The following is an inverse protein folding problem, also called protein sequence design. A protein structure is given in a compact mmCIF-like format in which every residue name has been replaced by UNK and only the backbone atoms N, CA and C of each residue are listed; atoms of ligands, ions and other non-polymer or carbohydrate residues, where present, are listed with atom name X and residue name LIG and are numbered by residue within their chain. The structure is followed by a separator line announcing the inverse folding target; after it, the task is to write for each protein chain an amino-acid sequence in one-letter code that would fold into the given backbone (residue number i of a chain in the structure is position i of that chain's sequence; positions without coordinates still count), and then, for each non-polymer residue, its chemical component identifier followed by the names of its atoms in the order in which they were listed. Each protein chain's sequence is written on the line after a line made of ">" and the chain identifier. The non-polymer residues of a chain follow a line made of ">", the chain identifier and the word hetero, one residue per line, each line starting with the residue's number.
data_IF_261501151120
#
_entry.id   IF_261501151120
#
_cell.length_a   1.000
_cell.length_b   1.000
_cell.length_c   1.000
_cell.angle_alpha   90.00
_cell.angle_beta   90.00
_cell.angle_gamma   90.00
#
_symmetry.space_group_name_H-M   'P 1'
#
loop_
_entity.id
_entity.type
_entity.pdbx_description
1 polymer ?
#
# COMPACT_ATOMS: atom_id res chain seq x y z
N UNK A 1 -0.93 -13.50 -17.71
CA UNK A 1 -1.13 -12.44 -17.30
C UNK A 1 -2.02 -11.77 -18.51
N UNK A 2 -3.36 -11.17 -17.88
CA UNK A 2 -4.18 -10.36 -18.77
C UNK A 2 -3.75 -8.74 -18.20
N UNK A 3 -2.94 -7.91 -18.29
CA UNK A 3 -3.03 -6.57 -17.95
C UNK A 3 -3.87 -6.19 -18.74
N UNK A 4 -4.20 -4.49 -17.77
CA UNK A 4 -5.17 -3.81 -18.16
C UNK A 4 -6.69 -4.52 -18.58
N UNK A 5 -6.83 -5.67 -17.38
CA UNK A 5 -8.41 -5.98 -17.57
C UNK A 5 -8.95 -5.80 -15.52
N UNK A 6 -9.75 -5.38 -16.15
CA UNK A 6 -10.64 -5.27 -14.35
C UNK A 6 -11.85 -5.70 -14.12
N UNK A 7 -11.49 -6.48 -13.33
CA UNK A 7 -13.05 -7.28 -12.97
C UNK A 7 -14.23 -6.29 -12.45
N UNK A 8 -15.29 -6.76 -12.51
CA UNK A 8 -16.49 -6.10 -12.60
C UNK A 8 -17.55 -6.57 -11.62
N UNK A 9 -17.59 -8.02 -11.95
CA UNK A 9 -18.08 -8.78 -10.88
C UNK A 9 -17.83 -9.94 -10.92
N UNK A 10 -17.83 -10.53 -9.36
CA UNK A 10 -17.30 -12.00 -9.28
C UNK A 10 -19.06 -12.70 -9.00
N UNK A 11 -19.00 -13.69 -9.88
CA UNK A 11 -20.97 -14.53 -9.39
C UNK A 11 -20.12 -16.23 -9.20
N UNK A 12 -20.39 -16.91 -7.92
CA UNK A 12 -20.38 -17.98 -8.08
C UNK A 12 -21.72 -18.63 -7.55
N UNK A 13 -21.35 -19.41 -8.32
CA UNK A 13 -22.52 -20.69 -8.55
C UNK A 13 -22.88 -21.88 -7.15
N UNK A 14 -23.19 -22.14 -5.99
CA UNK A 14 -23.00 -22.60 -5.20
C UNK A 14 -23.59 -24.20 -5.23
N UNK A 15 -24.46 -24.15 -5.86
CA UNK A 15 -25.42 -25.52 -6.63
C UNK A 15 -24.91 -26.19 -7.77
N UNK A 16 -23.39 -25.48 -8.17
CA UNK A 16 -22.91 -26.21 -9.21
C UNK A 16 -22.39 -27.66 -9.61
N UNK A 17 -22.91 -27.97 -10.32
CA UNK A 17 -22.63 -29.65 -9.83
C UNK A 17 -21.22 -30.22 -10.40
N UNK A 18 -20.83 -31.40 -10.05
CA UNK A 18 -19.38 -31.85 -9.96
C UNK A 18 -19.29 -31.80 -11.81
N UNK A 19 -17.85 -31.08 -12.26
CA UNK A 19 -17.42 -30.80 -13.08
C UNK A 19 -18.43 -29.42 -14.01
N UNK A 20 -19.03 -28.90 -12.70
CA UNK A 20 -19.03 -27.03 -13.39
C UNK A 20 -18.30 -26.53 -12.57
N UNK A 21 -18.12 -25.44 -13.61
CA UNK A 21 -17.44 -23.84 -13.55
C UNK A 21 -18.21 -23.22 -11.93
N UNK A 22 -17.10 -23.17 -11.08
CA UNK A 22 -18.10 -22.51 -10.09
C UNK A 22 -18.32 -20.97 -9.70
N UNK A 23 -17.41 -20.39 -10.88
CA UNK A 23 -17.06 -19.10 -10.68
C UNK A 23 -16.97 -18.35 -12.12
N UNK A 24 -17.98 -17.65 -12.28
CA UNK A 24 -17.80 -16.50 -13.43
C UNK A 24 -16.92 -15.03 -12.93
N UNK A 25 -16.48 -14.45 -13.54
CA UNK A 25 -15.89 -12.92 -13.83
C UNK A 25 -15.94 -12.54 -15.03
N UNK A 26 -16.77 -11.40 -14.78
CA UNK A 26 -17.56 -10.37 -15.57
C UNK A 26 -15.97 -9.36 -15.53
N UNK A 27 -15.39 -9.00 -16.97
CA UNK A 27 -14.11 -7.98 -16.65
C UNK A 27 -14.25 -6.93 -17.97
N UNK A 28 -13.92 -6.17 -17.50
CA UNK A 28 -13.52 -5.44 -18.81
C UNK A 28 -12.04 -4.67 -18.90
N UNK A 29 -12.11 -4.53 -20.62
CA UNK A 29 -10.70 -4.12 -21.07
C UNK A 29 -10.59 -2.91 -21.31
N UNK A 30 -9.25 -2.31 -20.42
CA UNK A 30 -9.18 -0.72 -20.97
C UNK A 30 -8.84 -0.06 -22.06
N UNK A 31 -8.51 -0.98 -23.05
CA UNK A 31 -7.55 -0.85 -24.71
C UNK A 31 -9.04 -0.80 -25.48
N UNK A 32 -9.96 -1.97 -25.08
CA UNK A 32 -10.80 -2.37 -25.86
C UNK A 32 -12.26 -1.75 -26.31
N UNK A 33 -12.72 -0.60 -25.50
CA UNK A 33 -13.44 0.08 -25.53
C UNK A 33 -14.42 -0.64 -24.63
N UNK A 34 -14.15 -0.91 -23.16
CA UNK A 34 -15.18 -0.98 -21.82
C UNK A 34 -16.03 -2.50 -22.60
N UNK A 35 -15.63 -3.09 -23.54
CA UNK A 35 -16.35 -4.10 -23.77
C UNK A 35 -16.76 -5.11 -22.41
N UNK A 36 -17.53 -5.67 -22.11
CA UNK A 36 -17.73 -6.75 -20.96
C UNK A 36 -17.81 -7.96 -21.86
N UNK A 37 -16.82 -8.58 -21.12
CA UNK A 37 -16.35 -10.28 -21.27
C UNK A 37 -16.47 -10.90 -19.96
N UNK A 38 -16.76 -12.25 -19.96
CA UNK A 38 -17.11 -12.93 -19.52
C UNK A 38 -16.26 -13.93 -19.14
N UNK A 39 -15.69 -14.76 -17.76
CA UNK A 39 -14.13 -15.70 -17.86
C UNK A 39 -15.03 -16.74 -16.62
N UNK A 40 -14.32 -17.95 -16.67
CA UNK A 40 -15.22 -19.01 -16.12
C UNK A 40 -13.64 -19.79 -15.40
N UNK A 41 -13.88 -19.94 -14.52
CA UNK A 41 -12.72 -21.11 -13.37
C UNK A 41 -13.48 -22.00 -12.20
N UNK A 42 -13.03 -22.98 -12.12
CA UNK A 42 -12.96 -23.59 -10.89
C UNK A 42 -12.89 -23.36 -9.59
N UNK A 43 -12.44 -22.19 -9.38
CA UNK A 43 -11.69 -21.79 -8.38
C UNK A 43 -10.89 -20.36 -8.46
N UNK A 44 -11.56 -19.27 -7.66
CA UNK A 44 -10.87 -18.00 -7.80
C UNK A 44 -10.06 -17.60 -6.72
N UNK A 45 -8.54 -17.36 -7.13
CA UNK A 45 -7.91 -16.14 -5.41
C UNK A 45 -8.05 -14.93 -5.82
N UNK A 46 -8.41 -14.30 -4.70
CA UNK A 46 -8.91 -12.24 -4.88
C UNK A 46 -7.80 -12.54 -4.04
N UNK A 47 -6.82 -11.60 -4.87
CA UNK A 47 -5.62 -10.95 -4.17
C UNK A 47 -5.92 -9.23 -4.13
N UNK A 48 -7.31 -8.90 -3.57
CA UNK A 48 -7.63 -7.49 -4.66
C UNK A 48 -7.30 -6.67 -2.77
N UNK A 49 -6.59 -5.22 -2.66
CA UNK A 49 -6.16 -4.75 -1.60
C UNK A 49 -7.62 -4.59 -0.66
N UNK A 50 -7.27 -4.39 0.74
CA UNK A 50 -7.96 -4.45 1.67
C UNK A 50 -9.22 -3.41 1.71
N UNK A 51 -8.69 -2.31 1.13
CA UNK A 51 -9.18 -1.09 0.98
C UNK A 51 -10.02 -1.04 -0.72
N UNK A 52 -9.77 -2.12 -1.18
CA UNK A 52 -10.93 -2.32 -2.43
C UNK A 52 -11.85 -3.06 -2.28
N UNK A 53 -11.57 -4.29 -1.23
CA UNK A 53 -12.80 -5.24 -0.57
C UNK A 53 -13.77 -4.37 -0.06
N UNK A 54 -13.23 -3.29 1.12
CA UNK A 54 -14.16 -2.62 1.96
C UNK A 54 -15.12 -2.03 1.19
N UNK A 55 -15.25 -1.31 -0.23
CA UNK A 55 -15.68 -1.00 -0.92
C UNK A 55 -16.63 -1.38 -2.01
N UNK A 56 -16.39 -3.13 -2.07
CA UNK A 56 -16.90 -3.46 -3.76
C UNK A 56 -17.17 -4.61 -3.27
N UNK A 57 -17.88 -4.81 -1.77
CA UNK A 57 -18.46 -6.13 -0.92
C UNK A 57 -19.59 -6.69 -1.80
N UNK A 58 -20.36 -5.30 -2.67
CA UNK A 58 -21.57 -5.71 -3.84
C UNK A 58 -21.11 -6.63 -4.51
N UNK A 59 -19.76 -6.47 -5.48
CA UNK A 59 -19.25 -6.99 -6.47
C UNK A 59 -19.35 -8.48 -6.31
N UNK A 60 -19.88 -9.17 -5.16
CA UNK A 60 -20.04 -10.58 -4.93
C UNK A 60 -21.03 -11.02 -5.01
N UNK A 61 -21.49 -12.12 -6.14
CA UNK A 61 -22.70 -12.52 -6.17
C UNK A 61 -23.07 -13.72 -6.07
N UNK A 62 -23.68 -14.53 -5.02
CA UNK A 62 -24.33 -13.88 -4.11
C UNK A 62 -23.62 -13.41 -2.87
N UNK A 63 -24.08 -12.69 -2.42
CA UNK A 63 -23.29 -11.77 -1.27
C UNK A 63 -22.24 -12.66 -0.18
N UNK A 64 -21.13 -12.06 0.34
CA UNK A 64 -20.14 -12.60 0.82
C UNK A 64 -21.02 -12.78 2.70
N UNK A 65 -20.49 -14.16 3.29
CA UNK A 65 -20.97 -14.51 4.53
C UNK A 65 -21.10 -13.39 5.26
N UNK A 66 -22.04 -12.79 5.99
CA UNK A 66 -21.62 -11.94 6.75
C UNK A 66 -20.96 -11.71 7.83
N UNK A 67 -20.63 -13.20 8.49
CA UNK A 67 -19.07 -12.54 9.37
C UNK A 67 -17.61 -12.32 8.49
N UNK A 68 -17.36 -12.37 7.28
CA UNK A 68 -16.48 -12.54 6.04
C UNK A 68 -16.59 -10.66 5.78
N UNK A 69 -18.25 -10.49 5.48
CA UNK A 69 -18.17 -8.85 5.46
C UNK A 69 -17.63 -8.28 6.55
N UNK A 70 -17.97 -8.52 7.67
CA UNK A 70 -17.74 -8.25 8.91
C UNK A 70 -15.63 -7.88 9.34
N UNK A 71 -15.37 -8.92 8.84
CA UNK A 71 -14.03 -9.21 9.15
C UNK A 71 -13.27 -7.86 7.85
N UNK A 72 -13.76 -8.30 6.99
CA UNK A 72 -13.49 -7.24 5.98
C UNK A 72 -13.19 -5.63 6.21
N UNK A 73 -14.80 -5.40 7.23
CA UNK A 73 -14.88 -3.71 7.68
C UNK A 73 -13.80 -3.88 8.99
N UNK A 74 -13.56 -4.44 9.40
CA UNK A 74 -13.22 -4.31 10.95
C UNK A 74 -11.69 -4.04 10.79
N UNK A 75 -10.95 -4.55 9.69
CA UNK A 75 -9.83 -4.58 9.81
C UNK A 75 -9.34 -3.21 9.26
N UNK A 76 -8.60 -2.03 9.81
CA UNK A 76 -7.80 -1.07 9.42
C UNK A 76 -7.41 -0.98 8.06
N UNK A 77 -7.50 0.18 7.08
CA UNK A 77 -6.87 0.36 6.47
C UNK A 77 -5.59 1.64 6.19
N UNK A 78 -4.48 1.47 6.33
CA UNK A 78 -3.63 2.42 6.28
C UNK A 78 -3.42 3.36 5.21
N UNK A 79 -3.01 4.61 5.13
CA UNK A 79 -2.54 5.74 4.72
C UNK A 79 -1.46 6.22 4.69
N UNK A 80 -0.54 5.69 4.42
CA UNK A 80 1.30 5.98 4.47
C UNK A 80 1.08 6.33 2.59
N UNK A 81 2.08 7.81 2.69
CA UNK A 81 2.41 8.39 1.51
C UNK A 81 3.84 8.84 1.53
N UNK A 82 4.92 8.55 0.38
CA UNK A 82 6.29 9.01 0.27
C UNK A 82 6.33 10.09 -0.51
N UNK A 83 7.11 10.98 -0.23
CA UNK A 83 7.68 12.00 -0.98
C UNK A 83 9.41 11.95 -1.10
N UNK A 84 9.68 11.88 -1.93
CA UNK A 84 11.15 11.93 -2.67
C UNK A 84 11.67 13.12 -2.80
N UNK A 85 12.68 13.72 -2.59
CA UNK A 85 13.20 15.41 -2.92
C UNK A 85 14.62 14.97 -3.17
N UNK A 86 14.81 14.77 -3.88
CA UNK A 86 16.22 15.07 -5.19
C UNK A 86 16.91 16.30 -5.51
N UNK A 87 18.47 16.47 -4.82
CA UNK A 87 19.42 17.01 -4.70
C UNK A 87 20.21 17.28 -6.14
N UNK A 88 21.37 17.95 -5.94
CA UNK A 88 22.65 17.92 -7.08
C UNK A 88 23.67 17.01 -6.27
N UNK A 89 23.70 17.45 -5.24
CA UNK A 89 24.64 16.36 -4.05
C UNK A 89 23.88 16.37 -2.84
N UNK A 90 24.46 15.37 -1.88
CA UNK A 90 24.23 14.99 -0.91
C UNK A 90 24.55 16.00 0.55
N UNK A 91 23.70 16.79 0.30
CA UNK A 91 24.74 18.12 1.15
C UNK A 91 24.59 17.89 2.56
N UNK A 92 23.66 16.96 2.88
CA UNK A 92 23.42 16.53 4.55
C UNK A 92 24.19 15.75 5.04
N UNK A 93 25.48 14.93 4.01
CA UNK A 93 26.21 13.56 4.77
C UNK A 93 27.21 14.28 5.69
N UNK A 94 27.70 13.61 6.14
CA UNK A 94 28.83 13.93 7.33
C UNK A 94 29.74 13.95 7.16
N UNK A 95 30.62 14.93 7.39
CA UNK A 95 32.01 14.95 6.90
C UNK A 95 32.37 14.30 7.96
N UNK A 96 34.29 14.12 8.07
CA UNK A 96 34.81 13.91 9.31
C UNK A 96 35.14 15.37 10.17
N UNK A 97 34.85 15.02 11.54
CA UNK A 97 34.95 15.95 12.00
C UNK A 97 33.69 16.86 12.64
N UNK A 98 32.18 16.18 11.60
CA UNK A 98 31.33 17.20 12.07
C UNK A 98 30.85 16.49 13.64
N UNK A 99 30.14 17.84 14.29
CA UNK A 99 29.36 17.45 14.81
C UNK A 99 28.35 17.15 14.69
N UNK A 100 27.69 16.85 14.07
CA UNK A 100 26.13 16.80 13.94
C UNK A 100 25.98 15.66 12.58
N UNK A 101 25.96 14.29 13.01
CA UNK A 101 26.00 13.56 11.95
C UNK A 101 24.85 12.95 11.67
N UNK A 102 24.40 12.56 10.62
CA UNK A 102 22.98 12.45 9.77
C UNK A 102 23.38 10.77 9.23
N UNK A 103 23.22 9.73 9.48
CA UNK A 103 23.23 8.56 8.37
C UNK A 103 21.81 7.80 8.61
N UNK A 104 21.42 7.50 7.55
CA UNK A 104 19.87 6.63 7.60
C UNK A 104 18.61 7.26 7.66
N UNK A 105 18.83 7.90 8.71
CA UNK A 105 17.09 8.30 9.38
C UNK A 105 17.47 9.68 10.24
N UNK A 106 16.33 10.66 10.25
CA UNK A 106 15.97 11.75 10.90
C UNK A 106 14.93 12.17 10.93
N UNK A 107 14.21 12.65 12.09
CA UNK A 107 12.79 12.84 12.86
C UNK A 107 12.97 14.61 13.71
N UNK A 108 11.62 14.98 13.02
CA UNK A 108 11.26 16.38 13.68
C UNK A 108 9.94 16.71 14.39
N UNK A 109 9.81 15.97 15.88
CA UNK A 109 8.85 15.71 16.91
C UNK A 109 8.37 16.93 16.53
N UNK A 110 6.98 17.32 16.64
CA UNK A 110 6.66 18.18 16.91
C UNK A 110 6.71 19.57 16.21
N UNK A 111 6.97 19.89 14.67
CA UNK A 111 7.88 20.83 14.76
C UNK A 111 6.99 22.20 15.36
N UNK A 112 7.57 23.45 15.97
CA UNK A 112 6.96 25.03 15.77
C UNK A 112 7.04 25.78 15.04
N UNK A 113 8.31 25.41 14.06
CA UNK A 113 8.54 26.74 13.53
C UNK A 113 8.26 26.28 11.65
N UNK A 114 7.44 25.31 11.49
CA UNK A 114 6.59 25.31 10.39
C UNK A 114 5.04 25.94 9.92
N UNK A 115 4.77 27.00 11.36
CA UNK A 115 3.11 26.99 10.72
C UNK A 115 2.34 27.27 9.99
N UNK A 116 3.05 27.91 8.76
CA UNK A 116 2.57 28.13 8.09
C UNK A 116 2.36 26.89 6.74
N UNK A 117 3.28 25.86 6.74
CA UNK A 117 2.81 24.67 5.40
C UNK A 117 2.16 23.51 6.90
N UNK A 118 2.72 23.64 7.74
CA UNK A 118 1.84 22.33 8.94
C UNK A 118 1.73 23.24 10.35
N UNK A 119 0.70 24.10 10.28
CA UNK A 119 0.04 24.45 11.58
C UNK A 119 -0.38 23.11 13.12
N UNK A 120 -0.54 22.08 12.32
CA UNK A 120 -1.02 20.85 13.51
C UNK A 120 0.49 20.43 13.87
N UNK A 121 1.49 21.15 13.47
CA UNK A 121 2.89 20.24 14.46
C UNK A 121 2.98 18.81 13.89
N UNK A 122 2.56 18.40 12.94
CA UNK A 122 2.41 16.80 12.14
C UNK A 122 3.80 16.48 12.49
N UNK A 123 4.16 15.44 13.03
CA UNK A 123 5.60 14.64 13.23
C UNK A 123 6.35 14.97 11.27
N UNK A 124 7.22 14.99 11.26
CA UNK A 124 8.61 14.68 9.84
C UNK A 124 9.08 13.06 10.40
N UNK A 125 9.52 13.18 9.26
CA UNK A 125 10.84 11.77 8.91
C UNK A 125 10.82 11.21 8.16
N UNK A 126 12.37 11.56 7.64
CA UNK A 126 12.71 11.23 6.33
C UNK A 126 14.27 10.26 6.54
N UNK A 127 14.20 9.48 5.48
CA UNK A 127 15.20 8.90 5.58
C UNK A 127 16.55 9.52 4.19
N UNK A 128 17.74 9.80 4.40
CA UNK A 128 18.77 10.26 3.75
C UNK A 128 18.95 8.68 3.14
N UNK A 129 19.10 8.47 1.40
CA UNK A 129 19.29 7.83 0.85
C UNK A 129 20.68 7.79 -0.29
N UNK A 130 21.82 8.92 0.84
CA UNK A 130 23.08 8.59 0.14
C UNK A 130 24.25 8.10 0.90
N UNK A 131 23.53 7.27 1.70
CA UNK A 131 24.40 6.52 2.60
C UNK A 131 23.96 4.89 2.61
N UNK A 132 23.35 4.74 1.37
CA UNK A 132 23.30 3.34 1.10
C UNK A 132 24.13 2.65 0.58
N UNK A 133 24.50 1.48 0.04
CA UNK A 133 25.93 0.57 -0.99
C UNK A 133 25.87 1.96 -1.84
N UNK A 134 27.23 1.52 -2.62
CA UNK A 134 27.49 2.47 -3.69
C UNK A 134 26.53 2.36 -4.91
N UNK A 135 26.02 1.36 -5.01
CA UNK A 135 25.36 1.14 -6.52
C UNK A 135 23.51 1.72 -6.36
N UNK A 136 23.25 1.99 -4.96
CA UNK A 136 22.07 2.91 -4.45
C UNK A 136 22.17 4.17 -4.02
N UNK A 137 23.35 4.42 -3.91
CA UNK A 137 23.01 5.91 -3.08
C UNK A 137 22.67 6.75 -3.95
N UNK A 138 22.38 7.94 -3.44
CA UNK A 138 21.45 8.94 -4.13
C UNK A 138 21.65 10.22 -3.34
N UNK A 139 21.50 11.30 -4.18
CA UNK A 139 21.07 12.30 -3.11
C UNK A 139 19.73 12.63 -3.24
N UNK A 140 18.72 12.29 -2.21
CA UNK A 140 17.99 12.39 -2.17
C UNK A 140 17.20 12.01 -0.25
N UNK A 141 16.18 12.71 -0.52
CA UNK A 141 15.36 12.78 1.14
C UNK A 141 14.16 12.07 0.72
N UNK A 142 13.93 11.33 1.26
CA UNK A 142 12.45 10.33 1.41
C UNK A 142 12.00 10.35 2.60
N UNK A 143 11.00 11.46 2.53
CA UNK A 143 9.95 11.54 3.80
C UNK A 143 8.66 11.01 3.79
N UNK A 144 8.36 10.03 4.48
CA UNK A 144 7.36 9.45 5.05
C UNK A 144 6.21 10.32 5.78
N UNK A 145 5.01 9.75 5.02
CA UNK A 145 3.65 10.97 5.96
C UNK A 145 2.78 10.03 5.79
N UNK A 146 1.94 10.28 6.98
CA UNK A 146 0.89 9.34 7.38
C UNK A 146 -0.15 10.18 7.91
N UNK A 147 -1.89 9.72 8.03
CA UNK A 147 -2.67 9.78 8.83
C UNK A 147 -3.38 10.84 8.49
N UNK A 148 -3.73 12.39 8.69
CA UNK A 148 -4.11 13.66 8.38
C UNK A 148 -3.31 14.19 7.53
N UNK A 149 -1.91 14.44 7.55
CA UNK A 149 -0.65 14.45 6.76
C UNK A 149 -0.77 14.00 5.53
N UNK A 150 -0.65 12.78 5.59
CA UNK A 150 -0.68 12.01 4.19
C UNK A 150 -2.29 12.84 3.08
N UNK A 151 -3.17 12.62 4.13
CA UNK A 151 -4.52 12.99 3.17
C UNK A 151 -4.33 14.42 2.78
N UNK A 152 -4.12 15.26 3.67
CA UNK A 152 -3.96 16.36 3.46
C UNK A 152 -2.73 16.78 1.57
N UNK A 153 -1.72 16.83 2.28
CA UNK A 153 -0.57 16.46 1.41
C UNK A 153 -1.01 15.80 -0.52
N UNK A 154 -1.51 14.67 -0.44
CA UNK A 154 -2.43 13.79 -1.62
C UNK A 154 -3.52 14.91 -2.23
N UNK A 155 -4.40 15.35 -1.24
CA UNK A 155 -5.27 16.24 -1.84
C UNK A 155 -4.78 17.43 -2.28
N UNK A 156 -4.23 18.22 -1.83
CA UNK A 156 -3.59 19.48 -2.25
C UNK A 156 -2.87 19.24 -3.87
N UNK A 157 -1.51 18.68 -3.74
CA UNK A 157 -1.05 17.99 -4.79
C UNK A 157 -2.01 17.45 -6.23
N UNK A 158 -3.33 16.68 -5.86
CA UNK A 158 -4.28 16.71 -6.99
C UNK A 158 -4.86 17.67 -7.50
N UNK A 159 -4.83 18.44 -6.58
CA UNK A 159 -5.56 20.12 -7.27
C UNK A 159 -4.32 20.60 -8.33
N UNK A 160 -2.97 20.59 -8.13
CA UNK A 160 -2.32 21.16 -8.86
C UNK A 160 -2.00 20.52 -10.41
N UNK A 161 -2.11 21.32 -11.26
CA UNK A 161 -2.39 20.97 -12.84
C UNK A 161 -0.92 20.50 -13.29
N UNK A 162 0.07 21.76 -12.98
CA UNK A 162 1.37 21.37 -13.87
C UNK A 162 2.62 20.19 -12.51
N UNK A 163 3.26 19.77 -12.97
CA UNK A 163 4.71 18.72 -12.06
C UNK A 163 5.49 19.97 -11.27
N UNK A 164 5.39 21.56 -12.04
CA UNK A 164 6.05 22.32 -11.28
C UNK A 164 5.41 23.22 -10.17
N UNK A 165 4.58 23.07 -10.21
CA UNK A 165 3.06 23.64 -9.52
C UNK A 165 3.12 23.04 -8.10
N UNK A 166 3.00 21.42 -8.39
CA UNK A 166 3.63 20.39 -7.31
C UNK A 166 4.90 20.32 -6.69
N UNK A 167 5.82 20.02 -7.15
CA UNK A 167 6.91 19.93 -6.78
C UNK A 167 7.24 21.64 -5.85
N UNK A 168 7.03 22.86 -6.62
CA UNK A 168 6.95 24.09 -5.32
C UNK A 168 6.17 23.66 -4.32
N UNK A 169 5.30 23.25 -4.35
CA UNK A 169 4.50 22.87 -3.16
C UNK A 169 4.97 21.99 -2.23
N UNK A 170 5.30 20.73 -2.99
CA UNK A 170 6.40 19.88 -2.32
C UNK A 170 7.53 20.02 -1.13
N UNK A 171 8.26 21.37 -1.69
CA UNK A 171 9.56 21.65 -1.84
C UNK A 171 9.19 22.69 -0.84
N UNK A 172 8.30 24.05 -1.00
CA UNK A 172 7.87 24.80 0.31
C UNK A 172 7.13 24.00 1.40
N UNK A 173 6.61 23.10 1.13
CA UNK A 173 5.90 22.38 2.58
C UNK A 173 7.26 21.11 3.35
N UNK A 174 8.47 20.98 2.46
CA UNK A 174 9.12 20.41 3.09
C UNK A 174 10.89 21.05 3.84
N UNK A 175 10.76 22.23 3.13
CA UNK A 175 11.55 23.55 3.48
C UNK A 175 12.39 23.53 4.74
N UNK A 176 11.27 23.54 5.85
CA UNK A 176 11.16 24.15 7.01
C UNK A 176 11.84 22.76 7.56
N UNK A 177 12.47 21.78 7.49
CA UNK A 177 12.60 20.79 7.40
C UNK A 177 14.42 20.31 6.91
N UNK A 178 14.52 19.95 5.80
CA UNK A 178 15.56 19.69 5.11
C UNK A 178 16.58 20.83 5.47
N UNK A 179 16.26 22.07 5.46
CA UNK A 179 16.91 23.30 5.78
C UNK A 179 18.03 23.36 7.27
N UNK A 180 17.31 22.33 7.90
CA UNK A 180 17.77 22.50 8.96
C UNK A 180 18.78 21.19 9.14
N UNK A 181 18.98 20.63 8.10
CA UNK A 181 20.28 19.32 7.79
C UNK A 181 21.70 19.86 8.00
N UNK A 182 22.46 19.16 8.27
CA UNK A 182 24.18 20.16 8.62
C UNK A 182 24.36 20.15 6.92
N UNK A 183 25.01 21.06 7.11
CA UNK A 183 25.87 21.97 5.74
C UNK A 183 24.76 22.32 4.72
N UNK A 184 23.46 22.74 5.32
CA UNK A 184 22.27 23.63 4.38
C UNK A 184 22.92 25.26 4.25
N UNK A 185 22.72 25.65 2.93
CA UNK A 185 23.09 26.90 2.99
C UNK A 185 21.81 27.51 1.55
N UNK A 186 21.51 28.55 2.31
CA UNK A 186 20.16 28.57 1.02
C UNK A 186 20.63 29.09 -0.15
N UNK A 187 22.34 29.89 -0.09
CA UNK A 187 22.62 30.43 -1.42
C UNK A 187 23.58 29.14 -2.23
N UNK A 188 23.56 28.12 -1.90
CA UNK A 188 24.63 27.50 -2.60
C UNK A 188 23.35 26.20 -3.69
N UNK A 189 23.49 26.27 -4.86
CA UNK A 189 22.77 25.46 -5.59
C UNK A 189 22.60 23.69 -5.57
N UNK A 190 23.75 23.63 -4.59
CA UNK A 190 23.97 21.89 -4.12
C UNK A 190 23.04 21.64 -3.01
N UNK A 191 22.21 22.93 -2.67
CA UNK A 191 20.93 22.46 -1.55
C UNK A 191 19.64 22.85 -2.00
N UNK A 192 19.75 22.83 -3.70
CA UNK A 192 18.48 23.51 -4.27
C UNK A 192 17.37 22.29 -4.85
N UNK A 193 16.44 21.72 -4.10
CA UNK A 193 15.62 20.81 -4.78
C UNK A 193 16.04 20.85 -6.77
N UNK A 194 15.95 19.68 -7.29
CA UNK A 194 16.13 19.36 -8.84
C UNK A 194 14.81 18.64 -9.33
N UNK A 195 14.26 17.79 -8.00
CA UNK A 195 12.54 17.26 -8.41
C UNK A 195 12.51 16.55 -7.27
N UNK A 196 10.76 16.18 -7.77
CA UNK A 196 10.32 15.63 -6.85
C UNK A 196 9.26 14.58 -7.04
N UNK A 197 9.05 13.37 -6.13
CA UNK A 197 8.11 12.46 -6.82
C UNK A 197 7.35 11.91 -5.50
N UNK A 198 6.14 12.47 -5.40
CA UNK A 198 5.34 11.62 -4.57
C UNK A 198 4.28 10.60 -4.47
N UNK A 199 3.98 9.82 -4.04
CA UNK A 199 3.20 8.82 -3.98
C UNK A 199 1.30 9.26 -3.39
N UNK A 200 0.64 8.66 -4.49
CA UNK A 200 -0.62 8.89 -4.10
C UNK A 200 -1.86 7.53 -4.03
N UNK A 201 -0.98 6.77 -3.23
CA UNK A 201 -1.46 5.55 -2.40
C UNK A 201 -3.31 5.94 -2.11
N UNK A 202 -3.24 7.07 -1.92
CA UNK A 202 -5.07 7.33 -1.18
C UNK A 202 -5.55 7.42 -2.56
N UNK A 203 -5.49 8.14 -3.77
CA UNK A 203 -6.16 8.03 -5.14
C UNK A 203 -5.94 7.26 -5.53
N UNK A 204 -5.22 5.94 -5.83
CA UNK A 204 -5.02 4.64 -6.40
C UNK A 204 -6.48 3.62 -6.27
N UNK A 205 -7.32 3.79 -7.59
CA UNK A 205 -8.37 2.96 -7.46
C UNK A 205 -7.54 1.20 -6.93
N UNK A 206 -6.53 0.76 -7.73
CA UNK A 206 -6.21 -0.31 -7.24
C UNK A 206 -5.42 -0.73 -6.32
N UNK A 207 -5.05 0.28 -5.27
CA UNK A 207 -4.22 0.19 -4.22
C UNK A 207 -5.88 0.35 -3.16
N UNK A 208 -7.07 0.50 -3.57
CA UNK A 208 -8.09 0.34 -2.47
C UNK A 208 -8.24 1.94 -1.91
N UNK A 209 -7.35 2.70 -2.61
CA UNK A 209 -7.40 4.48 -1.86
C UNK A 209 -6.97 4.22 -0.72
N UNK A 210 -5.34 3.70 -0.29
CA UNK A 210 -4.87 3.59 0.94
C UNK A 210 -3.43 2.57 0.81
N UNK A 211 -2.97 1.93 1.96
CA UNK A 211 -1.25 1.64 1.60
C UNK A 211 -1.73 0.06 2.00
N UNK A 212 -1.62 -0.54 3.33
CA UNK A 212 -1.60 -2.12 3.78
C UNK A 212 -2.46 -1.58 5.00
N UNK A 213 -3.03 -2.83 5.17
CA UNK A 213 -3.74 -3.35 6.31
C UNK A 213 -3.18 -3.07 7.56
N UNK A 214 -3.87 -2.56 8.82
CA UNK A 214 -3.47 -2.11 10.10
C UNK A 214 -4.46 -2.33 11.36
N UNK A 215 -4.32 -2.41 12.56
CA UNK A 215 -5.16 -3.10 13.87
C UNK A 215 -5.52 -1.38 14.47
N UNK A 216 -6.47 -1.02 14.14
CA UNK A 216 -6.54 0.35 14.85
C UNK A 216 -7.01 0.49 16.27
N UNK A 217 -7.30 1.36 16.87
CA UNK A 217 -7.63 1.59 18.20
C UNK A 217 -8.49 1.52 18.82
N UNK A 218 -9.05 -0.13 19.75
CA UNK A 218 -10.54 -0.47 19.72
C UNK A 218 -10.98 -1.52 19.11
N UNK A 219 -9.93 -2.50 17.89
CA UNK A 219 -9.89 -3.66 17.56
C UNK A 219 -10.24 -4.79 18.79
N UNK A 220 -11.61 -5.72 18.71
CA UNK A 220 -11.59 -6.34 19.74
C UNK A 220 -11.49 -7.50 18.74
N UNK A 221 -11.69 -8.34 17.99
CA UNK A 221 -11.54 -9.34 17.08
C UNK A 221 -10.86 -9.64 15.83
N UNK A 222 -9.61 -8.97 15.80
CA UNK A 222 -8.53 -8.89 14.48
C UNK A 222 -8.28 -9.84 14.33
N UNK A 223 -7.72 -10.99 15.30
CA UNK A 223 -7.14 -11.77 15.38
C UNK A 223 -8.32 -13.41 13.87
N UNK A 224 -9.36 -12.96 14.60
CA UNK A 224 -10.93 -13.56 14.22
C UNK A 224 -10.86 -13.41 12.93
N UNK A 225 -10.79 -11.89 12.66
CA UNK A 225 -10.93 -11.40 11.13
C UNK A 225 -9.98 -11.67 10.19
N UNK A 226 -8.76 -11.56 10.69
CA UNK A 226 -8.25 -12.27 9.84
C UNK A 226 -7.64 -13.22 9.27
N UNK A 227 -8.31 -14.45 9.93
CA UNK A 227 -8.36 -15.84 9.91
C UNK A 227 -9.92 -16.01 9.12
N UNK A 228 -10.89 -15.53 9.31
CA UNK A 228 -11.99 -15.01 8.45
C UNK A 228 -11.50 -15.16 6.96
N UNK A 229 -10.92 -13.72 6.97
CA UNK A 229 -10.60 -13.54 5.19
C UNK A 229 -9.51 -14.35 5.20
N UNK A 230 -8.90 -15.01 5.87
CA UNK A 230 -7.87 -16.36 5.11
C UNK A 230 -8.11 -17.19 4.78
N UNK A 231 -9.51 -17.83 5.81
CA UNK A 231 -10.18 -18.69 5.36
C UNK A 231 -11.21 -18.58 3.55
N UNK A 232 -11.41 -17.54 3.42
CA UNK A 232 -12.66 -17.02 2.20
C UNK A 232 -13.92 -18.19 2.11
N UNK A 233 -14.10 -18.00 0.79
CA UNK A 233 -15.36 -18.99 1.08
C UNK A 233 -15.57 -20.23 0.13
N UNK A 234 -14.76 -21.44 0.13
CA UNK A 234 -13.94 -22.23 0.14
C UNK A 234 -15.40 -23.34 -0.66
N UNK A 235 -16.30 -23.23 -0.15
CA UNK A 235 -17.18 -24.46 -0.64
C UNK A 235 -17.91 -23.67 -1.95
N UNK A 236 -17.72 -22.57 -2.29
CA UNK A 236 -17.97 -21.28 -3.53
C UNK A 236 -17.22 -21.25 -4.38
N UNK A 237 -15.81 -21.95 -3.99
CA UNK A 237 -14.64 -21.68 -4.81
C UNK A 237 -13.89 -20.25 -5.00
N UNK A 238 -14.23 -19.19 -3.67
CA UNK A 238 -13.48 -18.01 -3.56
C UNK A 238 -12.46 -18.41 -2.45
N UNK A 239 -11.03 -17.96 -2.72
CA UNK A 239 -10.19 -17.83 -1.67
C UNK A 239 -9.48 -16.45 -2.03
N UNK A 240 -8.92 -16.40 -0.48
CA UNK A 240 -8.71 -14.71 0.02
C UNK A 240 -7.25 -14.74 0.07
N UNK A 241 -6.45 -13.77 -0.81
CA UNK A 241 -4.93 -14.08 -0.24
C UNK A 241 -4.36 -12.83 -0.36
N UNK A 242 -3.07 -12.23 0.28
CA UNK A 242 -3.03 -10.75 0.21
C UNK A 242 -2.14 -10.33 1.28
N UNK A 243 -1.47 -9.33 1.92
CA UNK A 243 -1.06 -8.82 2.92
C UNK A 243 -1.96 -8.86 3.94
N UNK A 244 -3.35 -8.50 3.95
CA UNK A 244 -4.31 -8.23 4.90
C UNK A 244 -4.69 -9.78 5.33
N UNK A 245 -4.35 -11.00 4.75
CA UNK A 245 -5.17 -12.10 5.12
C UNK A 245 -3.50 -12.94 5.45
N UNK A 246 -2.15 -12.84 5.36
CA UNK A 246 -1.20 -13.22 6.00
C UNK A 246 -1.03 -13.38 7.57
N UNK A 247 -0.60 -14.35 8.27
CA UNK A 247 0.27 -14.74 9.46
C UNK A 247 0.63 -13.96 9.98
N UNK A 248 -0.14 -13.39 10.89
CA UNK A 248 0.14 -12.16 12.06
C UNK A 248 1.21 -11.82 11.97
N UNK A 249 2.65 -12.29 11.83
CA UNK A 249 3.92 -11.81 11.77
C UNK A 249 4.27 -10.91 10.66
N UNK A 250 3.31 -11.11 9.52
CA UNK A 250 4.00 -10.53 8.61
C UNK A 250 2.75 -10.00 7.95
N UNK A 251 1.69 -9.46 8.25
CA UNK A 251 0.79 -8.85 8.15
C UNK A 251 1.31 -7.14 7.45
N UNK A 252 1.05 -6.46 6.41
CA UNK A 252 0.97 -5.17 5.92
C UNK A 252 2.15 -5.86 5.17
N UNK A 253 3.31 -6.67 5.08
CA UNK A 253 3.90 -6.88 4.66
C UNK A 253 4.01 -7.38 2.95
N UNK A 254 5.13 -7.06 2.04
CA UNK A 254 5.13 -8.27 0.89
C UNK A 254 5.69 -9.69 1.34
N UNK A 255 6.47 -9.64 2.14
CA UNK A 255 6.90 -11.23 3.06
C UNK A 255 5.37 -11.88 3.01
N UNK A 256 4.68 -11.64 3.98
CA UNK A 256 3.32 -12.07 4.11
C UNK A 256 2.55 -11.77 3.28
N UNK A 257 2.17 -11.26 1.88
CA UNK A 257 1.25 -11.12 1.01
C UNK A 257 1.52 -12.64 0.11
N UNK A 258 3.16 -13.13 -0.08
CA UNK A 258 4.09 -14.27 -0.74
C UNK A 258 3.33 -15.31 -0.05
N UNK A 259 3.49 -14.92 1.27
CA UNK A 259 3.20 -16.62 2.27
C UNK A 259 1.71 -17.06 2.03
N UNK A 260 0.94 -15.68 1.91
CA UNK A 260 -0.91 -15.98 2.06
C UNK A 260 -1.08 -16.70 0.76
N UNK A 261 -0.39 -16.45 -0.66
CA UNK A 261 -0.09 -17.06 -1.77
C UNK A 261 -0.43 -17.76 -1.56
N UNK A 262 1.28 -18.41 -1.26
CA UNK A 262 1.65 -20.10 -1.11
C UNK A 262 0.25 -20.91 -0.17
N UNK A 263 0.15 -20.37 1.24
CA UNK A 263 -0.73 -21.09 1.96
C UNK A 263 -2.26 -20.99 0.77
N UNK A 264 -2.65 -20.11 -0.17
CA UNK A 264 -3.99 -20.16 -0.70
C UNK A 264 -3.63 -21.08 -1.60
N UNK A 265 -2.57 -21.52 -2.33
CA UNK A 265 -2.17 -22.29 -3.60
C UNK A 265 -2.25 -24.21 -2.75
N UNK A 266 -1.69 -24.17 -1.40
CA UNK A 266 -1.74 -25.51 -0.98
C UNK A 266 -3.21 -26.06 -0.51
N UNK A 267 -3.98 -24.88 0.03
CA UNK A 267 -5.22 -25.52 0.52
C UNK A 267 -6.10 -26.34 -0.83
N UNK A 268 -5.94 -24.81 -2.00
CA UNK A 268 -6.42 -25.14 -3.50
C UNK A 268 -6.12 -26.68 -3.77
N UNK A 269 -4.42 -26.85 -3.88
CA UNK A 269 -4.33 -28.11 -4.56
C UNK A 269 -4.80 -29.76 -3.43
N UNK A 270 -4.89 -29.24 -1.93
CA UNK A 270 -5.41 -30.14 -0.85
C UNK A 270 -6.72 -30.81 -1.77
N UNK A 271 -7.22 -29.46 -1.54
CA UNK A 271 -8.51 -29.94 -2.08
C UNK A 271 -9.16 -30.66 -3.16
N UNK A 272 -7.96 -30.79 -4.16
CA UNK A 272 -8.33 -31.73 -5.48
C UNK A 272 -7.15 -32.51 -4.91
N UNK A 273 -7.08 -33.25 -4.03
CA UNK A 273 -6.42 -34.52 -3.69
C UNK A 273 -5.04 -35.01 -3.48
N UNK A 274 -4.08 -33.59 -3.67
CA UNK A 274 -2.68 -32.94 -3.66
C UNK A 274 -2.62 -33.45 -1.83
N UNK A 275 -1.49 -34.48 -1.41
CA UNK A 275 -1.44 -34.48 -0.63
C UNK A 275 -0.36 -33.61 0.45
N UNK A 276 -0.73 -32.82 1.67
CA UNK A 276 -0.26 -31.74 2.12
C UNK A 276 1.76 -32.21 2.09
N UNK A 277 2.59 -31.17 1.90
CA UNK A 277 3.93 -31.21 1.40
C UNK A 277 3.98 -31.48 3.69
N UNK A 278 4.83 -32.40 3.64
CA UNK A 278 5.51 -32.55 5.17
C UNK A 278 6.35 -32.21 5.34
N UNK A 279 6.42 -30.49 4.97
CA UNK A 279 7.10 -29.68 6.00
C UNK A 279 6.38 -28.54 6.22
N UNK A 280 6.73 -28.03 7.64
CA UNK A 280 6.41 -26.58 7.61
C UNK A 280 5.06 -26.28 8.78
N UNK A 281 4.69 -27.35 9.86
CA UNK A 281 4.77 -27.29 11.43
C UNK A 281 5.42 -26.77 12.24
N UNK A 282 6.06 -25.20 11.83
CA UNK A 282 7.28 -24.39 12.16
C UNK A 282 6.99 -23.13 12.35
#
# INVERSE_FOLDING_TARGET
>A
MHFNTKVRQITTCPDAQDGQRRVQLDVTTLQGGDALNTLYFDEVVVTCPLGWLKRNVDKFTPSLPPRLTQAIDSIGYGCLEKVYISFPKAFSLSKEGDDRKIQGFVQWLSPGYASSTNPNKWTQEAVELASLAPGDAHPTLLFYTFGAQSKHLTASVAELKDQAERDRFLFDFFKPYYSRLPHYSESAEDCKPIGCLATDWLLDELAGYGSYSNFQVGLEEGDVDVETMRHGVPDRGLWFAGEHTAPFVALGTATGAYWSGESVARRIAEAYGRPPSQKDDQ
#
